data_IF_962240297507
#
_entry.id   IF_962240297507
#
_cell.length_a   1.000
_cell.length_b   1.000
_cell.length_c   1.000
_cell.angle_alpha   90.00
_cell.angle_beta   90.00
_cell.angle_gamma   90.00
#
_symmetry.space_group_name_H-M   'P 1'
#
loop_
_entity.id
_entity.type
_entity.pdbx_description
1 polymer ?
#
# COMPACT_ATOMS: atom_id res chain seq x y z
N UNK A 1 -74.36 -13.26 32.06
CA UNK A 1 -73.33 -12.72 31.36
C UNK A 1 -71.95 -13.10 31.78
N UNK A 2 -71.89 -14.81 31.23
CA UNK A 2 -70.48 -15.34 32.72
C UNK A 2 -69.78 -16.09 31.14
N UNK A 3 -68.67 -14.91 30.48
CA UNK A 3 -67.78 -15.51 30.08
C UNK A 3 -66.58 -15.03 30.45
N UNK A 4 -65.80 -15.85 31.68
CA UNK A 4 -64.76 -15.20 32.13
C UNK A 4 -64.25 -16.48 33.25
N UNK A 5 -63.86 -17.76 32.80
CA UNK A 5 -63.54 -18.74 33.08
C UNK A 5 -62.76 -20.06 32.00
N UNK A 6 -61.58 -19.82 31.64
CA UNK A 6 -61.29 -20.63 30.69
C UNK A 6 -59.69 -20.52 30.47
N UNK A 7 -58.99 -19.86 31.03
CA UNK A 7 -57.37 -19.18 30.68
C UNK A 7 -56.63 -19.48 31.73
N UNK A 8 -57.12 -20.17 32.96
CA UNK A 8 -56.11 -20.39 33.84
C UNK A 8 -55.17 -21.14 34.01
N UNK A 9 -55.54 -22.31 33.33
CA UNK A 9 -55.29 -23.85 33.50
C UNK A 9 -53.82 -24.16 32.76
N UNK A 10 -53.83 -23.92 31.56
CA UNK A 10 -52.84 -23.60 30.39
C UNK A 10 -51.44 -23.30 30.60
N UNK A 11 -51.18 -22.57 31.50
CA UNK A 11 -49.95 -22.48 31.93
C UNK A 11 -48.88 -23.09 32.68
N UNK A 12 -49.81 -23.78 33.71
CA UNK A 12 -48.92 -25.30 34.45
C UNK A 12 -48.51 -25.97 34.32
N UNK A 13 -49.15 -26.67 33.26
CA UNK A 13 -48.53 -27.87 32.42
C UNK A 13 -47.02 -27.72 31.70
N UNK A 14 -46.94 -26.51 31.52
CA UNK A 14 -45.70 -26.44 30.81
C UNK A 14 -44.25 -25.77 31.68
N UNK A 15 -44.28 -25.74 32.99
CA UNK A 15 -43.17 -25.25 33.42
C UNK A 15 -42.98 -26.86 34.05
N UNK A 16 -43.44 -27.97 34.21
CA UNK A 16 -43.05 -29.03 34.63
C UNK A 16 -42.20 -29.88 33.78
N UNK A 17 -42.22 -29.78 32.64
CA UNK A 17 -41.55 -30.63 31.34
C UNK A 17 -39.68 -29.79 31.25
N UNK A 18 -39.56 -28.83 32.01
CA UNK A 18 -38.42 -28.22 31.75
C UNK A 18 -37.40 -28.38 32.75
N UNK A 19 -38.01 -29.10 33.61
CA UNK A 19 -37.05 -29.56 34.76
C UNK A 19 -35.98 -31.02 34.74
N UNK A 20 -36.15 -31.88 33.71
CA UNK A 20 -35.09 -32.77 33.59
C UNK A 20 -34.08 -32.92 32.50
N UNK A 21 -33.07 -33.02 32.90
CA UNK A 21 -31.54 -33.28 31.31
C UNK A 21 -31.25 -31.89 30.88
N UNK A 22 -30.36 -31.36 31.40
CA UNK A 22 -29.07 -30.82 31.43
C UNK A 22 -28.04 -30.65 31.86
N UNK A 23 -27.23 -32.36 32.02
CA UNK A 23 -25.88 -32.68 32.70
C UNK A 23 -24.94 -31.79 31.58
N UNK A 24 -25.16 -30.30 31.18
CA UNK A 24 -24.27 -29.63 30.77
C UNK A 24 -22.58 -29.69 31.47
N UNK A 25 -21.85 -30.05 30.40
CA UNK A 25 -20.18 -30.00 30.54
C UNK A 25 -19.47 -29.03 30.41
N UNK A 26 -18.98 -28.59 31.98
CA UNK A 26 -18.32 -27.10 31.72
C UNK A 26 -17.59 -27.09 30.47
N UNK A 27 -17.87 -26.46 29.58
CA UNK A 27 -16.93 -25.84 28.22
C UNK A 27 -16.25 -24.99 29.04
N UNK A 28 -14.66 -25.37 28.78
CA UNK A 28 -13.66 -24.51 28.92
C UNK A 28 -13.64 -23.61 27.60
N UNK A 29 -13.81 -22.15 27.91
CA UNK A 29 -13.90 -21.08 26.80
C UNK A 29 -12.74 -21.32 26.09
N UNK A 30 -12.78 -22.22 24.57
CA UNK A 30 -11.77 -22.39 23.72
C UNK A 30 -11.68 -20.48 23.61
N UNK A 31 -10.88 -19.85 23.80
CA UNK A 31 -10.48 -18.68 23.22
C UNK A 31 -11.02 -18.67 21.73
N UNK A 32 -12.06 -18.52 20.58
CA UNK A 32 -11.78 -18.18 19.53
C UNK A 32 -10.94 -17.66 18.98
N UNK A 33 -10.52 -18.07 17.75
CA UNK A 33 -9.04 -17.48 17.23
C UNK A 33 -9.37 -15.90 16.42
N UNK A 34 -8.91 -15.10 16.89
CA UNK A 34 -9.39 -13.58 16.38
C UNK A 34 -9.64 -13.72 14.78
N UNK A 35 -10.88 -13.33 14.12
CA UNK A 35 -10.69 -13.37 12.87
C UNK A 35 -9.90 -12.83 12.27
N UNK A 36 -9.69 -13.52 11.05
CA UNK A 36 -8.49 -12.86 10.11
C UNK A 36 -8.35 -11.17 9.77
N UNK A 37 -9.15 -10.95 9.55
CA UNK A 37 -9.16 -9.35 9.20
C UNK A 37 -8.38 -8.59 10.48
N UNK A 38 -8.43 -8.89 11.56
CA UNK A 38 -7.49 -8.54 13.22
C UNK A 38 -6.14 -8.70 12.60
N UNK A 39 -5.74 -9.97 12.27
CA UNK A 39 -4.19 -10.89 11.88
C UNK A 39 -3.81 -9.46 10.52
N UNK A 40 -4.50 -9.42 9.62
CA UNK A 40 -3.55 -8.85 8.55
C UNK A 40 -3.11 -7.31 9.38
N UNK A 41 -4.46 -6.69 9.96
CA UNK A 41 -4.27 -5.02 10.60
C UNK A 41 -3.08 -5.25 11.45
N UNK A 42 -3.07 -6.26 12.21
CA UNK A 42 -2.09 -6.09 13.41
C UNK A 42 -0.66 -6.32 12.87
N UNK A 43 -0.60 -7.59 11.73
CA UNK A 43 0.81 -7.86 10.81
C UNK A 43 1.47 -6.09 9.41
N UNK A 44 -0.07 -5.51 9.63
CA UNK A 44 0.16 -4.39 8.90
C UNK A 44 0.69 -3.66 9.61
N UNK A 45 0.02 -2.79 10.80
CA UNK A 45 0.55 -2.65 12.20
C UNK A 45 2.30 -2.81 12.45
N UNK A 46 2.65 -4.11 12.88
CA UNK A 46 3.85 -4.07 13.03
C UNK A 46 4.87 -3.82 11.90
N UNK A 47 4.22 -4.00 10.62
CA UNK A 47 5.20 -4.06 9.57
C UNK A 47 5.74 -1.94 9.44
N UNK A 48 5.06 -1.42 9.84
CA UNK A 48 4.82 -0.11 9.67
C UNK A 48 5.59 0.10 10.87
N UNK A 49 5.53 -0.12 12.49
CA UNK A 49 5.96 -0.01 13.05
C UNK A 49 7.49 -0.33 13.04
N UNK A 50 7.92 -1.88 12.66
CA UNK A 50 9.20 -2.09 12.30
C UNK A 50 10.04 -1.32 11.03
N UNK A 51 9.40 -0.39 10.13
CA UNK A 51 9.99 0.51 8.94
C UNK A 51 10.19 1.90 9.87
N UNK A 52 8.74 2.73 10.47
CA UNK A 52 9.51 3.79 11.59
C UNK A 52 10.58 3.38 12.29
N UNK A 53 11.02 2.08 12.81
CA UNK A 53 12.10 2.33 13.53
C UNK A 53 13.21 1.86 12.97
N UNK A 54 13.56 1.48 11.57
CA UNK A 54 14.59 1.36 10.93
C UNK A 54 14.79 3.06 10.35
N UNK A 55 13.95 3.49 10.06
CA UNK A 55 14.14 4.87 9.94
C UNK A 55 14.86 5.77 11.12
N UNK A 56 13.79 5.89 11.98
CA UNK A 56 14.65 6.72 13.20
C UNK A 56 16.03 5.92 13.92
N UNK A 57 16.15 5.04 13.50
CA UNK A 57 17.88 4.45 14.02
C UNK A 57 19.17 4.90 12.54
N UNK A 58 18.41 5.24 11.40
CA UNK A 58 19.35 5.62 10.38
C UNK A 58 19.58 6.90 10.38
N UNK A 59 18.33 7.96 10.73
CA UNK A 59 18.54 9.44 11.11
C UNK A 59 19.32 9.37 12.70
N UNK A 60 19.29 8.55 13.74
CA UNK A 60 20.07 8.81 15.00
C UNK A 60 21.56 8.41 14.62
N UNK A 61 21.88 7.43 13.74
CA UNK A 61 23.10 6.81 13.04
C UNK A 61 23.91 8.49 12.55
N UNK A 62 22.82 9.03 11.67
CA UNK A 62 23.54 10.81 10.73
C UNK A 62 23.38 11.79 12.02
N UNK A 63 22.66 11.79 13.04
CA UNK A 63 23.01 12.51 14.33
C UNK A 63 24.44 12.17 14.65
N UNK A 64 25.12 11.01 15.04
CA UNK A 64 26.51 10.57 16.03
C UNK A 64 27.38 10.71 14.97
N UNK A 65 27.43 10.96 13.83
CA UNK A 65 28.29 11.39 12.16
C UNK A 65 28.93 12.97 12.77
N UNK A 66 28.29 13.37 13.28
CA UNK A 66 28.12 15.04 13.37
C UNK A 66 29.41 15.49 14.63
N UNK A 67 29.53 14.75 15.89
CA UNK A 67 30.39 15.05 16.85
C UNK A 67 32.01 14.14 16.98
N UNK A 68 32.46 14.81 15.39
CA UNK A 68 34.15 14.60 15.09
C UNK A 68 34.21 15.99 15.31
N UNK A 69 34.91 16.89 16.37
CA UNK A 69 35.66 17.99 16.73
C UNK A 69 36.86 17.66 15.74
N UNK A 70 37.46 18.01 15.01
CA UNK A 70 38.19 18.32 14.52
C UNK A 70 39.17 19.48 14.77
N UNK A 71 39.67 19.50 15.69
CA UNK A 71 40.63 21.16 16.00
C UNK A 71 41.51 21.06 14.73
N UNK A 72 41.53 22.57 13.62
CA UNK A 72 41.56 22.52 13.01
C UNK A 72 42.34 24.16 12.84
N UNK A 73 43.34 24.71 12.90
CA UNK A 73 43.81 25.60 12.93
C UNK A 73 43.23 26.58 11.72
N UNK A 74 43.44 27.60 11.63
CA UNK A 74 42.67 28.86 11.12
C UNK A 74 42.93 28.70 9.77
N UNK A 75 41.81 29.49 8.97
CA UNK A 75 42.33 30.31 7.55
C UNK A 75 41.61 28.97 6.42
N UNK A 76 40.44 29.30 5.30
CA UNK A 76 39.55 30.77 4.64
C UNK A 76 38.42 30.16 4.80
N UNK A 77 37.70 31.63 4.34
CA UNK A 77 36.26 31.45 3.93
C UNK A 77 35.95 30.97 2.75
N UNK A 78 35.46 30.02 2.07
CA UNK A 78 34.57 29.77 0.92
C UNK A 78 33.69 29.31 1.16
N UNK A 79 32.64 29.55 0.70
CA UNK A 79 30.85 28.67 1.26
C UNK A 79 30.59 28.04 -0.08
N UNK A 80 30.35 27.02 0.43
CA UNK A 80 28.88 25.90 -0.36
C UNK A 80 28.25 25.54 0.47
N UNK A 81 27.02 25.51 0.96
CA UNK A 81 26.53 24.69 1.67
C UNK A 81 26.02 23.25 0.45
N UNK A 82 26.20 21.95 1.17
CA UNK A 82 25.99 20.46 0.26
C UNK A 82 24.04 20.99 0.83
N UNK A 83 23.34 21.42 0.25
CA UNK A 83 21.62 21.06 0.64
C UNK A 83 21.45 20.39 -0.73
N UNK A 84 21.31 18.70 -0.50
CA UNK A 84 21.36 18.33 -1.58
C UNK A 84 19.76 17.93 -1.49
N UNK A 85 19.93 18.87 -2.63
CA UNK A 85 18.19 18.92 -3.25
C UNK A 85 18.01 17.53 -4.09
N UNK A 86 17.23 17.20 -3.81
CA UNK A 86 16.84 15.71 -4.44
C UNK A 86 16.21 16.37 -5.57
N UNK A 87 16.67 16.16 -6.90
CA UNK A 87 16.21 17.02 -7.58
C UNK A 87 15.64 15.48 -8.61
N UNK A 88 14.39 15.86 -8.36
CA UNK A 88 13.21 14.67 -9.02
C UNK A 88 13.64 14.62 -10.45
N UNK A 89 13.22 16.13 -10.99
CA UNK A 89 13.85 15.37 -13.11
C UNK A 89 15.14 14.57 -13.33
N UNK A 90 16.40 14.80 -12.23
CA UNK A 90 17.46 14.11 -12.03
C UNK A 90 17.46 12.65 -12.48
N UNK A 91 16.62 12.42 -11.56
CA UNK A 91 16.30 10.95 -11.37
C UNK A 91 14.97 10.43 -12.31
N UNK A 92 14.21 11.04 -12.94
CA UNK A 92 13.29 10.89 -13.99
C UNK A 92 13.82 10.42 -15.38
N UNK A 93 15.09 12.09 -15.60
CA UNK A 93 16.34 11.78 -16.47
C UNK A 93 16.87 10.69 -16.30
N UNK A 94 17.11 9.77 -15.19
CA UNK A 94 18.54 8.78 -14.71
C UNK A 94 17.50 7.32 -15.01
N UNK A 95 16.31 7.34 -14.94
CA UNK A 95 15.39 5.91 -15.01
C UNK A 95 14.78 5.91 -16.68
N UNK A 96 14.82 7.07 -17.06
CA UNK A 96 14.19 7.41 -18.87
C UNK A 96 15.78 6.57 -19.47
N UNK A 97 16.90 7.32 -18.90
CA UNK A 97 18.53 6.29 -19.19
C UNK A 97 18.52 4.90 -19.10
N UNK A 98 17.71 4.39 -17.72
CA UNK A 98 18.19 3.12 -17.58
C UNK A 98 17.38 2.30 -18.55
N UNK A 99 15.96 2.36 -18.92
CA UNK A 99 15.15 1.90 -19.89
C UNK A 99 15.57 2.52 -21.27
N UNK A 100 16.32 2.93 -21.68
CA UNK A 100 16.63 3.21 -22.65
C UNK A 100 18.07 2.53 -22.84
N UNK A 101 19.15 2.11 -22.20
CA UNK A 101 20.44 1.28 -22.25
C UNK A 101 20.67 -0.15 -22.89
N UNK A 102 19.17 -0.67 -22.67
CA UNK A 102 18.85 -2.18 -23.26
C UNK A 102 18.65 -2.15 -24.75
N UNK A 103 19.37 -1.44 -25.60
CA UNK A 103 18.97 -1.36 -27.21
C UNK A 103 19.95 -0.68 -27.60
N UNK A 104 20.95 -0.96 -28.45
CA UNK A 104 22.10 -1.03 -29.23
C UNK A 104 21.21 -2.14 -30.32
N UNK A 105 21.09 -1.48 -31.61
CA UNK A 105 21.81 -1.09 -32.36
C UNK A 105 21.47 0.02 -33.62
N UNK A 106 21.96 0.26 -34.63
CA UNK A 106 22.42 1.80 -35.00
C UNK A 106 22.17 2.80 -35.68
N UNK A 107 22.49 4.06 -35.56
CA UNK A 107 22.89 4.91 -36.43
C UNK A 107 21.98 5.03 -37.70
N UNK A 108 20.84 6.07 -37.66
CA UNK A 108 20.67 7.06 -38.49
C UNK A 108 19.92 8.03 -38.16
N UNK A 109 20.13 9.52 -38.09
CA UNK A 109 19.34 10.41 -37.51
C UNK A 109 18.36 10.80 -38.86
N UNK A 110 17.19 11.15 -38.19
CA UNK A 110 15.84 11.48 -38.71
C UNK A 110 15.44 12.76 -37.27
N UNK A 111 16.00 14.38 -37.77
CA UNK A 111 14.70 15.26 -36.83
C UNK A 111 13.68 14.97 -37.85
N UNK A 112 12.52 15.35 -36.48
CA UNK A 112 11.18 15.76 -37.03
C UNK A 112 10.81 16.13 -35.54
N UNK A 113 10.46 17.51 -35.52
CA UNK A 113 9.98 17.77 -34.58
C UNK A 113 8.76 17.61 -34.26
N UNK A 114 7.25 17.37 -33.06
CA UNK A 114 6.47 17.30 -32.95
C UNK A 114 5.62 16.23 -31.70
N UNK A 115 5.17 16.93 -31.19
CA UNK A 115 4.40 16.69 -29.67
C UNK A 115 4.38 15.47 -29.11
N UNK A 116 5.31 15.87 -28.21
CA UNK A 116 5.61 15.02 -26.66
C UNK A 116 4.76 14.92 -25.98
N UNK A 117 4.10 13.85 -25.77
CA UNK A 117 3.76 13.73 -23.82
C UNK A 117 2.20 13.40 -23.70
N UNK A 118 1.61 12.45 -24.64
CA UNK A 118 0.18 12.29 -24.82
C UNK A 118 -0.38 10.72 -25.19
N UNK A 119 0.65 10.43 -25.81
CA UNK A 119 0.43 8.92 -27.12
C UNK A 119 1.12 7.22 -26.29
N UNK A 120 1.64 8.01 -25.14
CA UNK A 120 2.84 6.41 -24.91
C UNK A 120 2.31 5.52 -23.49
N UNK A 121 1.57 6.24 -22.79
CA UNK A 121 1.24 5.50 -20.70
C UNK A 121 0.89 4.24 -21.55
N UNK A 122 0.22 3.71 -22.53
CA UNK A 122 0.15 2.59 -22.47
C UNK A 122 1.06 1.59 -23.29
N UNK A 123 2.20 2.06 -23.03
CA UNK A 123 3.58 1.26 -23.18
C UNK A 123 3.66 1.26 -21.32
N UNK A 124 4.17 1.96 -21.26
CA UNK A 124 4.24 2.36 -19.52
C UNK A 124 3.71 0.81 -18.75
N UNK A 125 2.71 0.65 -19.32
CA UNK A 125 1.56 -0.36 -18.04
C UNK A 125 2.29 -1.65 -18.27
N UNK A 126 2.51 -1.87 -19.67
CA UNK A 126 3.31 -3.48 -19.93
C UNK A 126 4.50 -3.63 -19.84
N UNK A 127 5.39 -2.27 -19.47
CA UNK A 127 6.89 -2.14 -19.38
C UNK A 127 6.85 -2.19 -18.31
N UNK A 128 6.19 -2.59 -16.91
CA UNK A 128 6.62 -3.13 -15.48
C UNK A 128 6.49 -5.13 -15.69
N UNK A 129 6.21 -5.24 -16.68
CA UNK A 129 6.47 -6.86 -16.98
C UNK A 129 8.06 -6.95 -16.84
N UNK A 130 9.10 -6.63 -16.65
CA UNK A 130 10.31 -6.51 -16.93
C UNK A 130 10.56 -7.40 -15.41
N UNK A 131 11.13 -8.80 -16.00
CA UNK A 131 11.80 -9.45 -14.35
C UNK A 131 12.66 -8.71 -13.70
N UNK A 132 13.44 -7.55 -14.03
CA UNK A 132 14.83 -6.57 -13.50
C UNK A 132 13.97 -5.94 -12.18
N UNK A 133 12.35 -6.11 -12.06
CA UNK A 133 11.80 -5.40 -11.24
C UNK A 133 11.68 -6.33 -9.98
N UNK A 134 11.78 -5.90 -9.16
CA UNK A 134 11.95 -6.90 -7.52
C UNK A 134 10.59 -6.72 -7.07
N UNK A 135 10.30 -7.93 -6.98
CA UNK A 135 8.99 -8.64 -6.81
C UNK A 135 8.27 -7.71 -5.35
N UNK A 136 9.40 -7.20 -4.80
CA UNK A 136 8.95 -6.29 -3.54
C UNK A 136 8.05 -5.03 -3.88
N UNK A 137 8.22 -4.57 -5.25
CA UNK A 137 7.90 -3.32 -5.25
C UNK A 137 6.38 -3.78 -6.34
N UNK A 138 5.53 -3.02 -5.50
CA UNK A 138 4.09 -3.22 -6.07
C UNK A 138 3.87 -2.38 -7.57
N UNK A 139 3.43 -3.10 -8.48
CA UNK A 139 3.09 -2.72 -10.07
C UNK A 139 1.95 -1.67 -9.15
N UNK A 140 1.73 -0.61 -10.50
CA UNK A 140 0.85 0.50 -10.29
C UNK A 140 -0.56 -0.24 -10.28
N UNK A 141 -1.30 -1.34 -10.75
CA UNK A 141 -2.54 -2.05 -10.58
C UNK A 141 -2.72 -2.65 -9.60
N UNK A 142 -1.81 -2.91 -8.39
CA UNK A 142 -1.47 -3.69 -7.17
C UNK A 142 -2.00 -2.11 -6.06
N UNK A 143 -1.27 -1.39 -6.58
CA UNK A 143 -1.44 -0.02 -5.65
C UNK A 143 -2.86 0.30 -6.05
N UNK A 144 -3.46 0.74 -7.12
CA UNK A 144 -4.92 0.56 -7.06
C UNK A 144 -5.44 -0.11 -6.42
N UNK A 145 -5.45 -1.65 -6.46
CA UNK A 145 -6.22 -2.58 -5.91
C UNK A 145 -5.77 -2.00 -4.24
N UNK A 146 -4.90 -2.03 -3.90
CA UNK A 146 -4.33 -1.52 -1.93
C UNK A 146 -5.33 -0.34 -1.89
N UNK A 147 -5.15 0.71 -2.69
CA UNK A 147 -5.95 1.82 -2.55
C UNK A 147 -7.34 1.69 -2.34
N UNK A 148 -8.12 1.00 -2.95
CA UNK A 148 -9.74 0.11 -3.01
C UNK A 148 -9.62 -0.84 -1.80
N UNK A 149 -9.26 -1.48 -1.07
CA UNK A 149 -9.37 -1.71 0.03
C UNK A 149 -9.09 -1.01 1.09
N UNK A 150 -7.79 -0.07 1.28
CA UNK A 150 -8.33 0.68 2.22
C UNK A 150 -8.80 1.75 2.04
N UNK A 151 -9.64 2.10 1.12
CA UNK A 151 -11.03 3.32 0.99
C UNK A 151 -12.07 2.61 1.49
N UNK A 152 -12.87 0.99 1.22
CA UNK A 152 -13.83 0.41 1.82
C UNK A 152 -13.28 0.11 3.21
N UNK A 153 -12.20 -0.40 4.19
CA UNK A 153 -12.20 -0.28 5.16
C UNK A 153 -12.31 0.58 5.74
N UNK A 154 -11.80 1.73 5.45
CA UNK A 154 -11.84 3.07 6.18
C UNK A 154 -13.17 3.41 5.70
N UNK A 155 -14.20 3.31 4.77
CA UNK A 155 -15.83 3.68 5.20
C UNK A 155 -16.65 3.16 6.09
N UNK A 156 -15.77 1.41 5.98
CA UNK A 156 -16.37 0.85 7.16
C UNK A 156 -16.29 1.14 8.37
N UNK A 157 -15.12 1.44 8.86
CA UNK A 157 -14.55 1.58 10.02
C UNK A 157 -14.98 2.71 10.29
N UNK A 158 -15.40 3.77 9.60
CA UNK A 158 -16.57 4.96 10.08
C UNK A 158 -17.79 5.09 10.25
N UNK A 159 -18.14 3.95 9.92
CA UNK A 159 -19.42 3.37 9.61
C UNK A 159 -20.28 4.35 8.14
N UNK A 160 -19.44 4.58 7.88
CA UNK A 160 -20.17 5.82 6.39
C UNK A 160 -20.10 5.12 5.21
N UNK A 161 -21.22 5.77 4.50
CA UNK A 161 -21.58 4.81 3.40
C UNK A 161 -20.22 4.98 2.40
N UNK A 162 -20.21 3.69 1.77
CA UNK A 162 -19.29 3.68 0.44
C UNK A 162 -18.96 4.04 -0.27
N UNK A 163 -18.47 4.64 -0.53
CA UNK A 163 -18.90 5.81 -2.02
C UNK A 163 -18.98 4.93 -3.17
N UNK A 164 -20.57 5.06 -4.14
CA UNK A 164 -20.69 4.43 -4.92
C UNK A 164 -19.74 3.77 -6.21
N UNK A 165 -18.98 4.72 -7.03
CA UNK A 165 -17.35 4.76 -7.49
C UNK A 165 -16.47 3.48 -7.03
N UNK A 166 -16.07 3.45 -5.85
CA UNK A 166 -15.21 2.43 -5.25
C UNK A 166 -15.94 0.99 -5.28
N UNK A 167 -17.50 0.74 -4.63
CA UNK A 167 -17.77 0.02 -4.87
C UNK A 167 -18.24 -0.93 -6.25
N UNK A 168 -18.23 0.22 -6.95
CA UNK A 168 -18.56 -0.17 -8.76
C UNK A 168 -16.72 -0.45 -9.16
N UNK A 169 -15.56 -0.02 -9.00
CA UNK A 169 -14.45 -0.19 -8.68
C UNK A 169 -14.14 -1.67 -8.17
N UNK A 170 -14.07 -2.06 -6.61
CA UNK A 170 -14.17 -3.30 -6.37
C UNK A 170 -14.84 -4.13 -7.01
N UNK A 171 -15.91 -4.19 -7.69
CA UNK A 171 -17.08 -5.22 -8.31
C UNK A 171 -16.08 -5.19 -9.83
N UNK A 172 -15.44 -4.32 -10.77
CA UNK A 172 -15.20 -4.29 -11.77
C UNK A 172 -13.62 -5.39 -11.55
N UNK A 173 -12.63 -5.10 -10.33
CA UNK A 173 -11.64 -5.88 -9.77
C UNK A 173 -12.26 -7.35 -9.73
N UNK A 174 -12.91 -7.62 -8.66
CA UNK A 174 -13.13 -8.72 -9.05
C UNK A 174 -13.92 -9.60 -9.86
N UNK A 175 -14.28 -8.68 -10.92
CA UNK A 175 -15.14 -9.82 -12.07
C UNK A 175 -13.88 -9.74 -13.38
N UNK A 176 -13.13 -8.88 -13.08
CA UNK A 176 -12.46 -8.36 -14.77
C UNK A 176 -10.77 -8.80 -13.87
N UNK A 177 -10.28 -8.27 -13.10
CA UNK A 177 -9.19 -8.38 -12.27
C UNK A 177 -8.72 -6.99 -12.14
N UNK A 178 -8.28 -6.58 -11.16
CA UNK A 178 -7.27 -5.10 -11.12
C UNK A 178 -6.59 -4.60 -12.33
N UNK A 179 -5.69 -5.19 -12.53
CA UNK A 179 -4.80 -5.20 -14.14
C UNK A 179 -5.92 -4.40 -15.02
N UNK A 180 -6.54 -5.37 -15.81
CA UNK A 180 -7.85 -4.71 -16.73
C UNK A 180 -8.39 -4.06 -16.38
N UNK A 181 -9.17 -3.75 -14.88
CA UNK A 181 -9.91 -2.35 -14.06
C UNK A 181 -9.13 -1.20 -14.33
N UNK A 182 -7.72 -1.65 -14.07
CA UNK A 182 -6.76 -0.08 -13.79
C UNK A 182 -6.67 0.38 -15.54
N UNK A 183 -6.72 -0.48 -16.24
CA UNK A 183 -6.57 -0.29 -17.62
C UNK A 183 -8.06 0.65 -18.47
N UNK A 184 -8.71 0.58 -17.90
CA UNK A 184 -10.11 1.35 -17.99
C UNK A 184 -9.71 2.50 -17.48
N UNK A 185 -9.24 3.08 -16.36
CA UNK A 185 -9.21 3.78 -15.59
C UNK A 185 -8.95 5.47 -16.40
N UNK A 186 -9.29 6.45 -16.58
CA UNK A 186 -8.88 7.87 -16.99
C UNK A 186 -7.39 7.89 -16.60
N UNK A 187 -6.53 8.25 -17.79
CA UNK A 187 -5.16 8.69 -17.94
C UNK A 187 -4.51 9.18 -16.56
N UNK A 188 -5.11 10.63 -16.27
CA UNK A 188 -3.78 11.14 -15.27
C UNK A 188 -4.58 10.17 -13.85
N UNK A 189 -5.41 9.46 -13.52
CA UNK A 189 -5.58 8.28 -12.66
C UNK A 189 -4.46 7.48 -12.73
N UNK A 190 -4.41 6.54 -13.81
CA UNK A 190 -3.56 5.14 -13.95
C UNK A 190 -1.81 6.01 -13.60
N UNK A 191 -1.91 7.47 -14.30
CA UNK A 191 -0.35 8.07 -13.83
C UNK A 191 0.23 8.65 -12.10
N UNK A 192 -0.84 8.89 -11.57
CA UNK A 192 -0.81 9.21 -10.22
C UNK A 192 -0.71 7.74 -9.16
N UNK A 193 -1.09 6.12 -9.82
CA UNK A 193 -0.84 5.52 -9.38
C UNK A 193 0.46 4.60 -9.75
N UNK A 194 1.20 5.31 -11.49
CA UNK A 194 2.27 5.04 -11.70
C UNK A 194 3.20 5.72 -11.19
N UNK A 195 3.11 6.84 -10.36
CA UNK A 195 4.42 7.74 -9.64
C UNK A 195 4.22 7.16 -8.55
N UNK A 196 3.40 6.69 -7.70
CA UNK A 196 3.63 5.75 -6.60
C UNK A 196 4.60 4.62 -6.79
N UNK A 197 4.14 4.16 -7.42
CA UNK A 197 4.78 2.51 -7.93
C UNK A 197 6.64 3.29 -8.08
N UNK A 198 7.14 4.16 -8.96
CA UNK A 198 7.85 4.74 -9.25
C UNK A 198 9.00 5.50 -8.18
N UNK A 199 8.42 5.71 -6.83
CA UNK A 199 8.70 6.03 -5.90
C UNK A 199 8.72 5.13 -4.67
N UNK A 200 8.46 4.32 -5.03
CA UNK A 200 8.79 2.98 -4.10
C UNK A 200 10.06 2.32 -4.64
N UNK A 201 9.63 2.05 -6.06
CA UNK A 201 11.08 2.05 -7.08
C UNK A 201 12.43 2.59 -6.65
N UNK A 202 12.46 3.54 -6.96
CA UNK A 202 13.24 4.75 -6.34
C UNK A 202 13.70 4.52 -4.81
N UNK A 203 13.07 4.38 -4.39
CA UNK A 203 12.89 4.49 -2.50
C UNK A 203 14.08 2.78 -2.50
N UNK A 204 13.53 1.87 -3.23
CA UNK A 204 14.39 0.89 -2.91
C UNK A 204 15.90 0.28 -3.44
N UNK A 205 15.78 1.48 -4.50
CA UNK A 205 17.19 1.45 -5.67
C UNK A 205 17.84 2.18 -4.53
N UNK A 206 17.87 3.48 -3.50
CA UNK A 206 18.29 4.09 -2.79
C UNK A 206 18.71 3.46 -1.55
N UNK A 207 17.99 2.29 -1.16
CA UNK A 207 17.97 1.35 0.18
C UNK A 207 19.21 0.69 -0.30
N UNK A 208 18.84 -0.08 -1.63
CA UNK A 208 20.27 -0.98 -2.13
C UNK A 208 21.69 -0.13 -2.03
N UNK A 209 21.53 0.89 -2.86
CA UNK A 209 23.01 1.69 -2.36
C UNK A 209 23.82 1.92 -1.34
N UNK A 210 22.45 2.29 0.07
CA UNK A 210 23.21 2.35 1.10
C UNK A 210 23.54 1.06 1.49
N UNK A 211 22.96 -0.21 1.05
CA UNK A 211 23.79 -1.35 1.54
C UNK A 211 24.83 -1.92 1.28
N UNK A 212 25.00 -1.50 0.03
CA UNK A 212 26.46 -1.91 -1.40
C UNK A 212 27.67 -0.79 -0.15
N UNK A 213 27.16 0.29 0.60
CA UNK A 213 27.89 1.40 0.70
C UNK A 213 28.98 0.96 2.49
N UNK A 214 28.38 -0.13 3.20
CA UNK A 214 28.18 -0.54 4.24
C UNK A 214 29.09 -1.44 4.42
#
# INVERSE_FOLDING_TARGET
MDVVQEQGEYVVQLAKQAGEKSKVPAMVPQCAPAPPTIRKEAARAQAREAWQAACAREQAGLRLGSEMRVDAPAFVPNAMPLTAHFDFDALEAEAANFLQSTTTPPVLMRACGGDMATSNMHSYARDWQIPEVPASIRLPWRVFEDDLEDKFEDASSQGAEVEASVREQISAVQVKGAQETFMELPENVQRAYGEVSLQELSAYVGWQRSQAAR
#
